data_IF_606021107764
#
_entry.id   IF_606021107764
#
_cell.length_a   1.000
_cell.length_b   1.000
_cell.length_c   1.000
_cell.angle_alpha   90.00
_cell.angle_beta   90.00
_cell.angle_gamma   90.00
#
_symmetry.space_group_name_H-M   'P 1'
#
loop_
_entity.id
_entity.type
_entity.pdbx_description
1 polymer ?
#
# COMPACT_ATOMS: atom_id res chain seq x y z
N UNK A 1 25.40 13.48 -47.74
CA UNK A 1 24.68 12.87 -46.71
C UNK A 1 25.47 12.64 -46.07
N UNK A 2 25.52 13.21 -44.92
CA UNK A 2 26.92 13.36 -44.01
C UNK A 2 26.04 12.10 -42.66
N UNK A 3 26.90 11.66 -42.23
CA UNK A 3 26.72 10.47 -41.62
C UNK A 3 27.21 10.70 -40.03
N UNK A 4 25.83 10.70 -39.29
CA UNK A 4 26.88 11.62 -37.74
C UNK A 4 27.24 10.53 -37.08
N UNK A 5 28.40 10.43 -36.72
CA UNK A 5 28.65 9.53 -35.86
C UNK A 5 28.68 9.97 -34.42
N UNK A 6 28.20 8.94 -33.29
CA UNK A 6 27.49 8.87 -32.06
C UNK A 6 28.84 8.68 -30.90
N UNK A 7 29.42 9.74 -30.89
CA UNK A 7 30.36 9.40 -29.96
C UNK A 7 29.96 8.80 -28.61
N UNK A 8 30.71 7.60 -27.41
CA UNK A 8 29.81 7.12 -26.55
C UNK A 8 29.62 8.75 -25.20
N UNK A 9 29.12 8.85 -24.57
CA UNK A 9 28.72 9.80 -23.52
C UNK A 9 29.91 8.94 -22.27
N UNK A 10 31.01 9.14 -22.11
CA UNK A 10 31.93 9.06 -20.75
C UNK A 10 30.80 9.65 -19.96
N UNK A 11 30.72 9.43 -18.55
CA UNK A 11 29.86 9.09 -17.58
C UNK A 11 31.30 9.96 -16.86
N UNK A 12 30.93 11.06 -15.92
CA UNK A 12 32.04 12.02 -15.68
C UNK A 12 32.20 11.65 -14.38
N UNK A 13 33.76 11.19 -14.11
CA UNK A 13 34.48 10.63 -13.02
C UNK A 13 34.13 11.10 -11.84
N UNK A 14 33.49 10.92 -10.86
CA UNK A 14 33.05 11.21 -9.34
C UNK A 14 34.20 11.33 -9.37
N UNK A 15 35.04 12.32 -8.28
CA UNK A 15 35.54 12.36 -7.62
C UNK A 15 35.75 10.56 -6.00
N UNK A 16 36.22 10.76 -6.13
CA UNK A 16 36.31 9.72 -4.92
C UNK A 16 36.52 10.36 -3.82
N UNK A 17 36.09 11.22 -3.06
CA UNK A 17 36.01 11.73 -1.75
C UNK A 17 35.76 11.04 -0.77
N UNK A 18 36.53 10.09 -0.37
CA UNK A 18 36.34 9.72 1.12
C UNK A 18 35.53 10.70 2.10
N UNK A 19 34.64 9.89 2.32
CA UNK A 19 33.51 10.74 3.32
C UNK A 19 33.49 10.21 4.76
N UNK A 20 34.52 10.63 5.72
CA UNK A 20 34.23 9.78 6.72
C UNK A 20 33.59 10.84 7.74
N UNK A 21 31.58 10.46 7.74
CA UNK A 21 30.97 10.63 8.40
C UNK A 21 30.00 10.14 8.51
N UNK A 22 30.31 8.48 7.94
CA UNK A 22 29.31 7.43 8.51
C UNK A 22 29.28 7.13 9.47
N UNK A 23 28.75 7.92 10.49
CA UNK A 23 28.52 6.97 12.36
C UNK A 23 28.43 6.07 11.68
N UNK A 24 28.77 4.61 12.29
CA UNK A 24 29.13 3.52 12.31
C UNK A 24 28.13 3.72 13.40
N UNK A 25 26.90 3.67 13.39
CA UNK A 25 25.97 3.50 14.31
C UNK A 25 25.52 1.95 13.95
N UNK A 26 25.29 0.83 15.15
CA UNK A 26 24.60 -0.17 15.20
C UNK A 26 23.50 -0.40 14.66
N UNK A 27 23.40 -0.70 13.03
CA UNK A 27 21.72 -0.87 12.80
C UNK A 27 21.22 -1.48 13.66
N UNK A 28 20.46 -1.37 14.22
CA UNK A 28 19.49 -1.93 15.45
C UNK A 28 18.34 -2.88 14.31
N UNK A 29 18.43 -3.99 14.45
CA UNK A 29 17.11 -4.66 13.91
C UNK A 29 15.89 -4.25 13.95
N UNK A 30 15.17 -4.10 13.03
CA UNK A 30 14.00 -3.51 12.87
C UNK A 30 13.05 -4.89 12.75
N UNK A 31 11.94 -5.03 13.50
CA UNK A 31 10.90 -6.02 13.38
C UNK A 31 9.46 -5.66 13.82
N UNK A 32 8.58 -6.30 13.35
CA UNK A 32 7.23 -6.20 13.61
C UNK A 32 6.71 -7.02 14.95
N UNK A 33 6.72 -6.19 15.71
CA UNK A 33 6.50 -6.35 16.98
C UNK A 33 5.13 -7.32 17.44
N UNK A 34 3.85 -6.59 16.84
CA UNK A 34 2.58 -6.95 16.61
C UNK A 34 1.60 -6.19 15.64
N UNK A 35 0.51 -6.44 15.15
CA UNK A 35 -0.31 -5.40 14.37
C UNK A 35 -1.41 -5.53 15.14
N UNK A 36 -2.70 -4.60 14.94
CA UNK A 36 -4.14 -4.56 15.23
C UNK A 36 -5.02 -4.25 14.37
N UNK A 37 -6.10 -4.63 14.39
CA UNK A 37 -7.22 -4.13 13.60
C UNK A 37 -8.16 -3.53 13.72
N UNK A 38 -9.10 -2.68 12.97
CA UNK A 38 -9.86 -2.47 13.37
C UNK A 38 -10.68 -2.00 12.47
N UNK A 39 -12.49 -2.52 12.41
CA UNK A 39 -12.99 -2.13 11.01
C UNK A 39 -14.19 -1.67 11.04
N UNK A 40 -15.14 -0.84 10.77
CA UNK A 40 -16.33 -0.62 10.49
C UNK A 40 -17.40 -1.36 10.84
N UNK A 41 -18.61 -1.11 11.34
CA UNK A 41 -19.30 -1.81 12.30
C UNK A 41 -20.20 -2.41 10.76
N UNK A 42 -20.85 -1.61 9.80
CA UNK A 42 -21.62 -1.72 8.78
C UNK A 42 -21.10 -2.73 7.92
N UNK A 43 -21.66 -3.91 8.01
CA UNK A 43 -20.92 -5.10 7.09
C UNK A 43 -21.73 -5.51 5.86
N UNK A 44 -21.77 -5.41 4.46
CA UNK A 44 -22.21 -5.26 3.34
C UNK A 44 -21.79 -6.33 2.50
N UNK A 45 -22.74 -7.62 2.16
CA UNK A 45 -23.02 -8.88 2.01
C UNK A 45 -23.21 -8.58 0.49
N UNK A 46 -22.71 -9.67 -0.38
CA UNK A 46 -22.88 -9.63 -2.23
C UNK A 46 -24.25 -9.87 -2.34
N UNK A 47 -25.00 -10.42 -1.91
CA UNK A 47 -26.82 -10.48 -1.48
C UNK A 47 -26.61 -8.86 -1.51
N UNK A 48 -26.79 -8.30 -0.42
CA UNK A 48 -27.16 -7.13 -0.08
C UNK A 48 -26.88 -5.95 -1.40
N UNK A 49 -25.56 -6.10 -2.03
CA UNK A 49 -25.04 -5.53 -3.22
C UNK A 49 -25.97 -5.74 -4.11
N UNK A 50 -26.06 -6.95 -4.66
CA UNK A 50 -27.24 -7.55 -5.57
C UNK A 50 -28.60 -7.00 -5.26
N UNK A 51 -28.44 -6.76 -4.02
CA UNK A 51 -30.49 -5.74 -3.96
C UNK A 51 -30.39 -4.41 -5.02
N UNK A 52 -28.85 -3.75 -5.01
CA UNK A 52 -29.22 -2.78 -5.20
C UNK A 52 -28.60 -2.37 -6.63
N UNK A 53 -27.31 -3.19 -7.05
CA UNK A 53 -26.70 -3.20 -8.35
C UNK A 53 -26.78 -4.57 -9.35
N UNK A 54 -27.04 -4.41 -10.58
CA UNK A 54 -27.31 -5.76 -11.37
C UNK A 54 -25.93 -6.65 -11.36
N UNK A 55 -26.24 -7.41 -10.10
CA UNK A 55 -24.93 -7.99 -9.88
C UNK A 55 -24.92 -9.59 -9.43
N UNK A 56 -24.11 -10.53 -9.05
CA UNK A 56 -24.41 -11.83 -8.33
C UNK A 56 -23.54 -12.03 -7.69
N UNK A 57 -23.41 -12.67 -6.60
CA UNK A 57 -22.33 -13.26 -5.74
C UNK A 57 -21.75 -14.30 -6.23
N UNK A 58 -22.14 -15.47 -7.22
CA UNK A 58 -21.05 -16.15 -7.86
C UNK A 58 -20.11 -15.45 -8.91
N UNK A 59 -20.70 -14.47 -9.52
CA UNK A 59 -19.77 -13.42 -10.60
C UNK A 59 -18.88 -12.63 -9.56
N UNK A 60 -18.86 -11.75 -8.64
CA UNK A 60 -18.39 -10.70 -7.51
C UNK A 60 -17.25 -12.04 -7.28
N UNK A 61 -17.39 -13.40 -6.76
CA UNK A 61 -16.54 -14.19 -6.19
C UNK A 61 -15.30 -14.72 -7.31
N UNK A 62 -16.61 -15.16 -8.10
CA UNK A 62 -15.13 -15.76 -8.94
C UNK A 62 -14.57 -14.96 -9.52
N UNK A 63 -14.69 -13.59 -9.84
CA UNK A 63 -13.67 -12.72 -10.14
C UNK A 63 -12.58 -11.86 -9.18
N UNK A 64 -13.13 -11.88 -7.62
CA UNK A 64 -12.65 -11.03 -7.16
C UNK A 64 -12.29 -11.74 -5.65
N UNK A 65 -12.84 -12.87 -5.43
CA UNK A 65 -12.68 -13.50 -3.64
C UNK A 65 -13.47 -12.76 -2.66
N UNK A 66 -14.13 -11.78 -3.12
CA UNK A 66 -14.94 -10.93 -2.31
C UNK A 66 -16.17 -11.18 -1.48
N UNK A 67 -16.50 -11.73 -0.58
CA UNK A 67 -18.04 -12.35 -0.02
C UNK A 67 -18.48 -11.08 0.36
N UNK A 68 -18.06 -10.14 1.27
CA UNK A 68 -18.50 -9.16 2.04
C UNK A 68 -17.36 -8.17 2.03
N UNK A 69 -18.05 -7.09 2.12
CA UNK A 69 -16.86 -5.52 2.66
C UNK A 69 -17.97 -5.03 3.77
N UNK A 70 -17.01 -3.71 4.02
CA UNK A 70 -17.54 -3.13 5.21
C UNK A 70 -17.84 -1.26 4.91
N UNK A 71 -18.43 -0.59 5.57
CA UNK A 71 -18.98 1.02 5.31
C UNK A 71 -19.02 1.66 6.15
N UNK A 72 -17.73 2.48 6.62
CA UNK A 72 -17.92 3.29 7.05
C UNK A 72 -19.20 4.27 7.14
N UNK A 73 -19.78 4.72 8.33
CA UNK A 73 -20.54 6.01 8.63
C UNK A 73 -19.77 6.56 9.16
N UNK A 74 -20.01 8.27 9.03
CA UNK A 74 -19.47 9.50 9.32
C UNK A 74 -18.72 9.34 10.63
N UNK A 75 -19.02 8.90 11.49
CA UNK A 75 -18.69 9.01 13.06
C UNK A 75 -17.21 8.07 13.02
N UNK A 76 -17.06 6.98 11.99
CA UNK A 76 -16.43 5.79 11.80
C UNK A 76 -14.98 6.41 10.76
N UNK A 77 -14.66 7.80 11.26
CA UNK A 77 -13.19 8.46 10.30
C UNK A 77 -12.07 7.69 10.35
N UNK A 78 -11.09 7.58 9.42
CA UNK A 78 -9.99 7.17 9.72
C UNK A 78 -8.97 6.82 10.86
N UNK A 79 -9.24 8.40 11.53
CA UNK A 79 -8.26 8.55 12.57
C UNK A 79 -9.03 7.17 14.28
N UNK A 80 -10.73 7.75 13.74
CA UNK A 80 -11.35 6.50 14.88
C UNK A 80 -10.59 5.19 14.51
N UNK A 81 -10.89 4.45 13.75
CA UNK A 81 -10.32 3.59 13.49
C UNK A 81 -9.02 2.75 13.61
N UNK A 82 -7.82 4.06 13.17
CA UNK A 82 -6.57 3.97 13.80
C UNK A 82 -6.37 3.56 14.93
N UNK A 83 -7.29 4.34 15.66
CA UNK A 83 -7.00 4.77 17.34
C UNK A 83 -7.42 3.44 17.77
N UNK A 84 -8.70 3.12 17.11
CA UNK A 84 -9.31 1.28 17.73
C UNK A 84 -8.61 0.81 17.33
N UNK A 85 -7.41 0.54 15.98
CA UNK A 85 -6.84 -0.34 16.06
C UNK A 85 -5.30 -0.87 16.93
N UNK A 86 -4.97 0.42 17.24
CA UNK A 86 -3.88 0.71 17.61
C UNK A 86 -3.78 0.31 18.90
N UNK A 87 -5.25 0.37 19.79
CA UNK A 87 -5.43 0.08 20.88
C UNK A 87 -5.16 -1.32 21.89
#
# INVERSE_FOLDING_TARGET
MSTVERQPRTRPHRPDETQPHRLTMPRLPVRVLGTGSALPRQRVSNHDLSSRLETDHAWIVGRTGIHARRVADPSETTTVLATRAAA
#
